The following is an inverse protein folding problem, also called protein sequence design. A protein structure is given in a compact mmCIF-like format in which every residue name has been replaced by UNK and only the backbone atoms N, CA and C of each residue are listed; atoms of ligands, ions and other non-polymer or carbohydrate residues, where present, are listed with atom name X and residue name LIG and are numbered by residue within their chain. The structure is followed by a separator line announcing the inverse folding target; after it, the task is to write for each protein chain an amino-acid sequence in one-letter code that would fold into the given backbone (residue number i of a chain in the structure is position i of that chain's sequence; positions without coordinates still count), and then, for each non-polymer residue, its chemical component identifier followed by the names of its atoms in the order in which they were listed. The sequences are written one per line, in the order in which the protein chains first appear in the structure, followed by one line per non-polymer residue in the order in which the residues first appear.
data_IF_017607296185
#
_entry.id   IF_017607296185
#
_cell.length_a   1.000
_cell.length_b   1.000
_cell.length_c   1.000
_cell.angle_alpha   90.00
_cell.angle_beta   90.00
_cell.angle_gamma   90.00
#
_symmetry.space_group_name_H-M   'P 1'
#
loop_
_entity.id
_entity.type
_entity.pdbx_description
1 polymer ?
#
# COMPACT_ATOMS: atom_id res chain seq x y z
N UNK A 1 -28.53 0.96 -18.30
CA UNK A 1 -27.62 2.46 -17.55
C UNK A 1 -26.70 2.40 -17.46
N UNK A 2 -25.73 3.27 -18.01
CA UNK A 2 -24.12 3.81 -17.84
C UNK A 2 -24.03 4.44 -17.41
N UNK A 3 -22.81 4.29 -15.97
CA UNK A 3 -22.35 5.35 -15.16
C UNK A 3 -20.77 5.28 -15.79
N UNK A 4 -20.75 6.90 -15.55
CA UNK A 4 -19.26 7.40 -15.79
C UNK A 4 -18.81 8.11 -15.15
N UNK A 5 -17.98 7.55 -14.38
CA UNK A 5 -16.85 8.51 -13.72
C UNK A 5 -15.81 8.84 -14.12
N UNK A 6 -15.38 10.13 -13.55
CA UNK A 6 -14.50 11.11 -14.12
C UNK A 6 -13.28 10.68 -13.04
N UNK A 7 -11.81 9.89 -13.75
CA UNK A 7 -11.05 9.95 -13.07
C UNK A 7 -9.61 10.31 -13.54
N UNK A 8 -8.70 11.41 -12.40
CA UNK A 8 -7.65 11.71 -12.80
C UNK A 8 -6.43 11.31 -11.94
N UNK A 9 -5.17 10.98 -12.31
CA UNK A 9 -4.46 10.91 -13.06
C UNK A 9 -3.07 10.05 -12.88
N UNK A 10 -2.63 9.30 -13.91
CA UNK A 10 -1.38 9.93 -13.91
C UNK A 10 -0.58 10.37 -14.81
N UNK A 11 -1.01 10.97 -15.74
CA UNK A 11 -0.34 12.24 -16.58
C UNK A 11 -1.03 12.75 -17.66
N UNK A 12 -2.07 14.32 -16.93
CA UNK A 12 -3.13 15.03 -17.20
C UNK A 12 -3.67 14.82 -18.56
N UNK A 13 -4.17 12.77 -18.27
CA UNK A 13 -5.62 12.33 -19.42
C UNK A 13 -6.88 12.16 -18.49
N UNK A 14 -8.05 12.77 -19.33
CA UNK A 14 -8.92 12.37 -18.03
C UNK A 14 -9.46 10.93 -18.65
N UNK A 15 -9.24 10.42 -17.58
CA UNK A 15 -9.52 8.86 -17.65
C UNK A 15 -11.25 8.45 -17.55
N UNK A 16 -11.91 7.72 -18.14
CA UNK A 16 -12.78 7.48 -17.68
C UNK A 16 -13.59 5.68 -17.07
N UNK A 17 -13.86 5.75 -16.12
CA UNK A 17 -14.53 4.61 -15.82
C UNK A 17 -16.07 4.24 -16.04
N UNK A 18 -16.25 3.33 -17.29
CA UNK A 18 -17.77 3.06 -17.62
C UNK A 18 -18.48 1.85 -17.14
N UNK A 19 -19.45 2.19 -15.85
CA UNK A 19 -20.15 0.62 -15.81
C UNK A 19 -21.52 0.78 -16.82
N UNK A 20 -21.20 -0.38 -17.63
CA UNK A 20 -22.47 -0.91 -18.39
C UNK A 20 -23.02 -2.13 -18.16
N UNK A 21 -24.46 -1.90 -18.59
CA UNK A 21 -25.56 -3.58 -18.58
C UNK A 21 -24.39 -4.05 -20.50
N UNK A 22 -24.05 -5.47 -20.01
CA UNK A 22 -23.88 -5.96 -21.27
C UNK A 22 -24.32 -5.50 -22.66
N UNK A 23 -23.35 -5.06 -23.60
CA UNK A 23 -23.58 -4.02 -24.74
C UNK A 23 -23.07 -5.16 -25.66
N UNK A 24 -23.87 -5.11 -26.80
CA UNK A 24 -23.56 -6.10 -28.25
C UNK A 24 -22.55 -5.13 -28.78
N UNK A 25 -22.21 -3.84 -28.57
CA UNK A 25 -21.03 -2.72 -29.13
C UNK A 25 -20.91 -1.98 -27.78
N UNK A 26 -19.34 -2.24 -27.67
CA UNK A 26 -18.60 -1.33 -26.59
C UNK A 26 -18.11 -0.05 -27.13
N UNK A 27 -18.27 1.35 -26.79
CA UNK A 27 -18.39 2.36 -26.90
C UNK A 27 -16.95 2.60 -27.66
N UNK A 28 -16.75 3.73 -28.19
CA UNK A 28 -15.17 3.78 -28.86
C UNK A 28 -15.36 5.23 -29.13
N UNK A 29 -14.22 6.21 -29.22
CA UNK A 29 -13.70 7.48 -29.28
C UNK A 29 -14.75 8.53 -28.27
N UNK A 30 -16.16 8.72 -28.46
CA UNK A 30 -16.17 9.80 -27.31
C UNK A 30 -17.36 9.82 -26.97
N UNK A 31 -17.65 9.35 -25.71
CA UNK A 31 -19.19 9.73 -24.84
C UNK A 31 -19.10 11.07 -24.12
N UNK A 32 -20.25 11.35 -24.65
CA UNK A 32 -20.33 12.44 -23.91
C UNK A 32 -19.49 13.87 -23.61
N UNK A 33 -18.96 13.97 -24.76
CA UNK A 33 -17.71 15.23 -25.19
C UNK A 33 -16.11 14.72 -24.25
N UNK A 34 -16.27 13.24 -23.72
CA UNK A 34 -15.38 12.56 -23.15
C UNK A 34 -14.78 11.89 -23.96
N UNK A 35 -13.40 11.91 -24.03
CA UNK A 35 -12.27 11.06 -24.73
C UNK A 35 -12.53 10.07 -24.20
N UNK A 36 -12.23 8.61 -24.98
CA UNK A 36 -12.30 7.32 -24.40
C UNK A 36 -10.12 7.30 -24.72
N UNK A 37 -9.38 7.26 -24.19
CA UNK A 37 -7.83 6.78 -24.20
C UNK A 37 -7.54 5.98 -23.92
N UNK A 38 -6.43 5.54 -24.31
CA UNK A 38 -5.56 4.52 -23.05
C UNK A 38 -5.60 5.06 -21.58
N UNK A 39 -5.64 3.86 -20.54
CA UNK A 39 -6.31 4.05 -19.44
C UNK A 39 -8.14 4.04 -18.92
N UNK A 40 -8.52 4.03 -19.98
CA UNK A 40 -9.96 4.03 -19.72
C UNK A 40 -10.42 2.73 -19.69
N UNK A 41 -11.33 2.66 -19.02
CA UNK A 41 -11.88 1.33 -17.83
C UNK A 41 -13.60 1.15 -18.37
N UNK A 42 -13.72 -0.06 -18.34
CA UNK A 42 -15.30 -0.53 -18.74
C UNK A 42 -15.21 -1.67 -18.31
N UNK A 43 -16.16 -1.61 -17.18
CA UNK A 43 -16.85 -2.42 -16.26
C UNK A 43 -18.02 -2.78 -16.37
N UNK A 44 -18.24 -4.37 -16.72
CA UNK A 44 -19.61 -5.09 -17.27
C UNK A 44 -20.17 -5.73 -16.01
N UNK A 45 -21.54 -6.02 -15.71
CA UNK A 45 -22.18 -6.30 -14.68
C UNK A 45 -21.64 -7.36 -14.38
N UNK A 46 -20.91 -8.61 -15.26
CA UNK A 46 -20.70 -9.71 -15.12
C UNK A 46 -19.36 -10.01 -14.48
N UNK A 47 -18.97 -8.79 -14.20
CA UNK A 47 -17.80 -8.72 -13.74
C UNK A 47 -16.11 -8.89 -14.54
N UNK A 48 -17.09 -8.47 -15.78
CA UNK A 48 -15.54 -8.42 -16.35
C UNK A 48 -15.31 -7.21 -16.76
N UNK A 49 -13.64 -7.03 -16.63
CA UNK A 49 -13.41 -5.72 -16.51
C UNK A 49 -12.34 -5.41 -18.29
N UNK A 50 -12.38 -4.41 -19.41
CA UNK A 50 -11.52 -3.82 -20.35
C UNK A 50 -11.00 -3.04 -20.20
N UNK A 51 -10.14 -2.47 -20.98
CA UNK A 51 -8.92 -1.76 -20.80
C UNK A 51 -8.85 -0.90 -22.36
N UNK A 52 -8.98 0.18 -22.50
CA UNK A 52 -9.34 0.52 -23.88
C UNK A 52 -7.68 0.71 -24.37
N UNK A 53 -7.38 -0.45 -25.98
CA UNK A 53 -6.29 0.06 -26.43
C UNK A 53 -6.56 1.11 -27.44
N UNK A 54 -6.00 2.53 -27.56
CA UNK A 54 -5.94 3.40 -28.48
C UNK A 54 -5.18 3.05 -30.18
N UNK A 55 -4.34 2.38 -29.60
CA UNK A 55 -3.56 1.86 -30.79
C UNK A 55 -4.51 1.54 -31.86
N UNK A 56 -5.81 0.34 -31.52
CA UNK A 56 -5.82 -0.47 -32.12
C UNK A 56 -7.77 -0.59 -31.92
N UNK A 57 -8.05 1.00 -31.49
CA UNK A 57 -9.56 1.10 -31.12
C UNK A 57 -10.24 0.33 -30.42
N UNK A 58 -9.82 -0.69 -29.93
CA UNK A 58 -10.67 -1.83 -29.20
C UNK A 58 -10.44 -1.90 -27.39
N UNK A 59 -11.69 -2.78 -27.22
CA UNK A 59 -11.72 -3.01 -25.40
C UNK A 59 -11.05 -4.18 -25.57
N UNK A 60 -9.60 -4.15 -24.37
CA UNK A 60 -8.92 -5.56 -24.23
C UNK A 60 -9.30 -6.31 -23.13
N UNK A 61 -9.96 -7.07 -22.97
CA UNK A 61 -10.65 -7.83 -21.69
C UNK A 61 -9.21 -7.63 -21.03
N UNK A 62 -9.37 -7.01 -19.74
CA UNK A 62 -8.43 -7.71 -18.90
C UNK A 62 -8.41 -8.93 -18.19
N UNK A 63 -7.26 -9.86 -17.92
CA UNK A 63 -7.40 -11.16 -17.03
C UNK A 63 -7.99 -11.23 -15.89
N UNK A 64 -9.28 -11.30 -15.84
CA UNK A 64 -10.00 -11.60 -14.04
C UNK A 64 -8.95 -11.78 -13.55
N UNK A 65 -7.72 -11.88 -12.85
CA UNK A 65 -7.33 -11.73 -11.17
C UNK A 65 -8.44 -12.61 -10.88
N UNK A 66 -8.15 -13.86 -11.23
CA UNK A 66 -8.90 -14.66 -9.86
C UNK A 66 -8.34 -14.30 -9.13
N UNK A 67 -8.84 -13.25 -7.85
CA UNK A 67 -7.88 -12.57 -6.76
C UNK A 67 -7.21 -14.18 -6.02
N UNK A 68 -5.82 -13.39 -6.22
CA UNK A 68 -4.99 -14.47 -6.16
C UNK A 68 -5.12 -15.36 -5.15
N UNK A 69 -5.38 -16.85 -5.34
CA UNK A 69 -5.98 -17.79 -4.18
C UNK A 69 -6.02 -17.01 -2.74
N UNK A 70 -7.02 -16.94 -2.23
CA UNK A 70 -6.71 -16.46 -0.59
C UNK A 70 -5.37 -16.99 -0.04
N UNK A 71 -4.98 -16.01 0.22
CA UNK A 71 -3.18 -16.53 0.43
C UNK A 71 -3.80 -17.13 1.99
N UNK A 72 -3.02 -18.87 1.90
CA UNK A 72 -3.21 -19.38 3.20
C UNK A 72 -3.58 -18.48 4.14
N UNK A 73 -4.30 -18.83 5.53
CA UNK A 73 -3.88 -18.21 6.72
C UNK A 73 -3.16 -18.64 6.99
N UNK A 74 -2.36 -17.54 7.96
CA UNK A 74 -1.65 -17.69 8.65
C UNK A 74 -1.60 -17.55 10.13
N UNK A 75 -0.57 -18.04 10.77
CA UNK A 75 -0.58 -17.59 12.41
C UNK A 75 0.88 -17.26 12.75
N UNK A 76 1.05 -16.86 13.91
CA UNK A 76 1.82 -15.88 14.50
C UNK A 76 2.48 -16.13 15.72
N UNK A 77 3.25 -16.37 16.00
CA UNK A 77 3.98 -16.31 17.63
C UNK A 77 4.63 -15.90 17.81
N UNK A 78 4.95 -15.72 19.07
CA UNK A 78 6.31 -15.08 19.77
C UNK A 78 7.00 -15.91 20.59
N UNK A 79 8.51 -16.59 20.55
CA UNK A 79 8.81 -17.14 21.45
C UNK A 79 9.88 -16.13 22.20
N UNK A 80 11.10 -17.26 23.01
CA UNK A 80 11.83 -16.30 23.65
C UNK A 80 13.15 -15.51 22.40
N UNK A 81 13.20 -16.02 21.56
CA UNK A 81 14.33 -16.04 20.62
C UNK A 81 13.68 -15.17 19.48
N UNK A 82 12.55 -15.19 18.61
CA UNK A 82 12.34 -15.16 17.15
C UNK A 82 10.50 -15.23 17.45
N UNK A 83 10.18 -14.51 16.07
CA UNK A 83 8.60 -14.55 16.17
C UNK A 83 8.61 -15.28 14.68
N UNK A 84 7.51 -16.51 14.98
CA UNK A 84 7.50 -17.52 13.84
C UNK A 84 6.42 -17.32 13.41
N UNK A 85 5.81 -18.20 12.28
CA UNK A 85 5.16 -17.91 11.56
C UNK A 85 4.32 -19.67 10.92
N UNK A 86 3.59 -19.96 10.67
CA UNK A 86 3.04 -21.05 10.52
C UNK A 86 1.45 -20.99 9.12
N UNK A 87 1.08 -21.66 8.64
CA UNK A 87 -0.22 -22.36 8.02
C UNK A 87 -1.03 -22.60 9.14
N UNK A 88 -2.07 -22.14 9.00
CA UNK A 88 -3.04 -22.43 9.88
C UNK A 88 -3.57 -24.20 9.74
N UNK A 89 -3.43 -24.89 10.80
CA UNK A 89 -3.62 -26.43 11.12
C UNK A 89 -2.58 -26.79 10.62
N UNK A 90 -1.24 -26.52 10.40
CA UNK A 90 0.17 -27.65 10.25
C UNK A 90 0.50 -27.48 11.25
N UNK A 91 1.43 -27.96 11.31
CA UNK A 91 2.54 -28.66 12.84
C UNK A 91 3.52 -27.48 12.92
N UNK A 92 4.44 -27.54 11.71
CA UNK A 92 5.56 -26.60 11.58
C UNK A 92 5.75 -25.11 11.40
N UNK A 93 6.51 -24.36 12.54
CA UNK A 93 6.71 -23.12 12.21
C UNK A 93 7.92 -22.50 11.56
N UNK A 94 8.25 -21.90 10.78
CA UNK A 94 9.26 -20.96 10.17
C UNK A 94 9.88 -20.03 11.52
N UNK A 95 10.71 -19.84 11.26
CA UNK A 95 11.44 -18.29 11.87
C UNK A 95 11.23 -17.36 10.86
N UNK A 96 10.50 -16.35 11.32
CA UNK A 96 10.76 -14.89 10.20
C UNK A 96 11.71 -13.68 11.00
N UNK A 97 11.73 -13.77 11.87
CA UNK A 97 12.56 -12.84 12.64
C UNK A 97 13.39 -13.12 14.10
N UNK A 98 14.93 -12.54 14.10
CA UNK A 98 15.29 -12.84 15.57
C UNK A 98 14.66 -11.75 16.36
N UNK A 99 14.56 -12.16 17.36
CA UNK A 99 14.06 -10.68 18.89
C UNK A 99 15.78 -9.94 18.64
N UNK A 100 16.56 -10.97 19.09
CA UNK A 100 17.61 -9.73 19.42
C UNK A 100 18.21 -8.72 18.07
N UNK A 101 17.52 -8.95 16.92
CA UNK A 101 17.53 -7.82 15.24
C UNK A 101 16.58 -7.18 16.13
N UNK A 102 15.62 -6.87 16.40
CA UNK A 102 14.69 -5.87 16.80
C UNK A 102 15.09 -5.13 17.89
N UNK A 103 16.24 -5.45 18.90
CA UNK A 103 16.60 -4.97 19.94
C UNK A 103 17.13 -3.43 19.40
N UNK A 104 16.60 -2.28 20.10
CA UNK A 104 17.22 -0.86 19.55
C UNK A 104 18.30 -0.90 20.65
N UNK A 105 19.78 -0.54 20.19
CA UNK A 105 20.63 -0.24 21.07
C UNK A 105 21.50 0.99 21.21
N UNK A 106 21.85 1.57 22.21
CA UNK A 106 22.55 2.79 22.31
C UNK A 106 23.35 3.52 21.20
N UNK A 107 23.96 2.65 20.37
CA UNK A 107 24.45 2.85 19.50
C UNK A 107 23.64 3.46 18.00
N UNK A 108 22.35 3.03 17.85
CA UNK A 108 21.68 3.26 17.16
C UNK A 108 21.37 4.74 17.00
N UNK A 109 21.39 5.29 18.21
CA UNK A 109 21.29 6.92 17.99
C UNK A 109 22.03 7.33 17.16
N UNK A 110 21.89 8.54 17.13
CA UNK A 110 22.75 9.62 15.93
C UNK A 110 23.40 10.67 17.14
N UNK A 111 24.38 11.13 17.21
CA UNK A 111 25.03 12.04 17.54
C UNK A 111 23.81 13.08 18.21
N UNK A 112 23.26 13.77 17.71
CA UNK A 112 22.43 14.92 17.59
C UNK A 112 21.16 14.60 18.35
N UNK A 113 20.57 13.31 17.93
CA UNK A 113 19.50 12.67 19.52
C UNK A 113 20.30 12.67 20.90
N UNK A 114 21.36 11.86 20.99
CA UNK A 114 21.90 11.74 22.22
C UNK A 114 22.16 13.46 23.12
N UNK A 115 22.29 14.18 22.16
CA UNK A 115 22.84 15.19 22.71
C UNK A 115 21.28 15.88 23.10
N UNK A 116 20.04 15.86 22.08
CA UNK A 116 18.83 15.87 22.76
C UNK A 116 18.32 15.78 23.90
N UNK A 117 19.15 14.70 23.99
CA UNK A 117 18.74 13.56 25.40
C UNK A 117 19.63 14.26 26.40
N UNK A 118 20.55 14.81 26.23
CA UNK A 118 21.43 15.80 27.17
C UNK A 118 20.44 17.24 27.58
N UNK A 119 19.90 16.52 28.77
CA UNK A 119 18.81 18.11 29.37
C UNK A 119 20.26 19.40 29.82
N UNK A 120 19.33 20.38 29.88
CA UNK A 120 20.61 21.74 29.75
C UNK A 120 21.18 21.28 31.37
N UNK A 121 22.06 21.77 31.24
CA UNK A 121 23.59 21.56 31.88
C UNK A 121 22.84 22.53 33.24
N UNK A 122 23.22 21.66 34.60
CA UNK A 122 22.43 22.29 35.84
C UNK A 122 23.25 23.12 36.17
N UNK A 123 22.13 24.09 36.83
CA UNK A 123 23.44 25.48 36.82
C UNK A 123 24.18 25.32 38.24
N UNK A 124 25.31 26.12 38.32
CA UNK A 124 26.48 25.79 39.58
C UNK A 124 26.05 26.02 41.00
N UNK A 125 26.43 25.09 41.52
CA UNK A 125 25.87 25.36 42.99
C UNK A 125 26.29 26.60 43.60
N UNK A 126 25.83 27.08 44.41
CA UNK A 126 26.26 28.12 44.54
C UNK A 126 27.60 28.06 45.75
N UNK A 127 29.03 28.81 46.11
CA UNK A 127 29.95 29.01 46.58
C UNK A 127 29.12 28.86 48.18
N UNK A 128 29.75 27.40 49.06
CA UNK A 128 29.39 27.47 50.18
C UNK A 128 29.83 28.13 51.18
N UNK A 129 29.72 29.34 51.64
CA UNK A 129 29.56 31.13 52.31
C UNK A 129 30.37 30.56 53.73
N UNK A 130 32.03 30.24 53.55
CA UNK A 130 32.72 29.72 55.22
C UNK A 130 32.24 30.83 56.33
N UNK A 131 31.26 30.21 57.29
CA UNK A 131 31.52 30.98 58.28
C UNK A 131 32.61 31.25 59.16
N UNK A 132 33.04 32.16 59.47
CA UNK A 132 34.04 32.34 60.54
C UNK A 132 33.61 32.55 61.97
#
# INVERSE_FOLDING_TARGET
MITLNKIGDYHNRQVLEIECLKADEKPIGTIDGLVITNGSKLHELDGSTYEYDEQNKTWVLQPKSSGGSDGREIELQKTQTHIQWRYVGTEDWFDLVSLDDLSFKYSDFSPEQLQALKGAKGDKGNPGGKRH
#
